data_IF_634271020219
#
_entry.id   IF_634271020219
#
_cell.length_a   1.000
_cell.length_b   1.000
_cell.length_c   1.000
_cell.angle_alpha   90.00
_cell.angle_beta   90.00
_cell.angle_gamma   90.00
#
_symmetry.space_group_name_H-M   'P 1'
#
loop_
_entity.id
_entity.type
_entity.pdbx_description
1 polymer ?
#
# COMPACT_ATOMS: atom_id res chain seq x y z
N UNK A 1 22.17 -71.19 33.32
CA UNK A 1 20.99 -70.24 32.36
C UNK A 1 20.12 -69.17 33.23
N UNK A 2 19.70 -69.59 34.99
CA UNK A 2 19.00 -68.57 35.76
C UNK A 2 19.42 -66.78 35.51
N UNK A 3 20.81 -66.46 35.57
CA UNK A 3 21.29 -65.24 35.39
C UNK A 3 21.40 -64.73 34.15
N UNK A 4 20.93 -65.05 32.72
CA UNK A 4 20.80 -64.55 31.78
C UNK A 4 19.10 -64.05 31.14
N UNK A 5 18.59 -64.82 32.24
CA UNK A 5 17.24 -64.48 32.38
C UNK A 5 16.85 -63.51 33.04
N UNK A 6 17.67 -62.84 34.10
CA UNK A 6 17.35 -61.48 34.96
C UNK A 6 17.50 -60.22 34.31
N UNK A 7 18.19 -59.94 33.38
CA UNK A 7 18.33 -58.89 32.43
C UNK A 7 17.17 -58.59 31.11
N UNK A 8 16.61 -59.89 30.77
CA UNK A 8 15.91 -59.78 30.01
C UNK A 8 14.15 -59.22 30.33
N UNK A 9 14.06 -57.87 30.28
CA UNK A 9 12.89 -57.55 30.23
C UNK A 9 12.09 -57.10 29.33
N UNK A 10 10.85 -57.38 29.43
CA UNK A 10 9.79 -57.37 28.20
C UNK A 10 9.14 -56.36 28.44
N UNK A 11 9.16 -55.47 29.17
CA UNK A 11 8.99 -54.07 29.05
C UNK A 11 8.97 -53.42 27.96
N UNK A 12 8.73 -53.31 27.00
CA UNK A 12 8.79 -52.61 25.56
C UNK A 12 6.98 -51.62 25.36
N UNK A 13 6.41 -51.46 26.45
CA UNK A 13 5.16 -50.80 26.45
C UNK A 13 5.39 -49.36 25.88
N UNK A 14 6.09 -48.43 26.15
CA UNK A 14 6.13 -47.31 25.76
C UNK A 14 7.75 -46.87 24.91
N UNK A 15 8.49 -47.61 24.73
CA UNK A 15 9.78 -46.88 24.05
C UNK A 15 9.48 -46.80 22.62
N UNK A 16 9.68 -45.57 21.76
CA UNK A 16 9.66 -45.79 20.57
C UNK A 16 10.87 -46.52 19.88
N UNK A 17 10.45 -47.18 18.78
CA UNK A 17 11.93 -48.09 18.33
C UNK A 17 12.51 -46.55 17.48
N UNK A 18 13.80 -46.61 17.75
CA UNK A 18 14.59 -45.95 16.98
C UNK A 18 14.33 -45.77 15.18
N UNK A 19 14.25 -44.88 14.74
CA UNK A 19 14.15 -44.51 13.20
C UNK A 19 14.97 -44.79 12.52
N UNK A 20 14.42 -46.10 11.63
CA UNK A 20 15.51 -46.90 10.35
C UNK A 20 15.69 -45.55 9.14
N UNK A 21 17.17 -45.34 8.72
CA UNK A 21 17.38 -44.74 7.73
C UNK A 21 17.95 -45.83 6.43
N UNK A 22 16.92 -45.82 5.77
CA UNK A 22 17.75 -46.93 4.64
C UNK A 22 18.65 -46.22 3.83
N UNK A 23 18.65 -44.80 3.32
CA UNK A 23 19.62 -44.09 2.75
C UNK A 23 21.01 -44.21 3.68
N UNK A 24 21.34 -44.51 4.64
CA UNK A 24 22.60 -44.51 5.22
C UNK A 24 23.01 -46.16 5.53
N UNK A 25 21.90 -46.85 4.97
CA UNK A 25 21.97 -48.56 5.26
C UNK A 25 23.50 -48.88 3.80
N UNK A 26 24.49 -49.41 4.59
CA UNK A 26 25.49 -50.52 3.71
C UNK A 26 24.89 -50.81 2.64
N UNK A 27 24.28 -51.87 3.10
CA UNK A 27 23.68 -52.86 2.86
C UNK A 27 23.10 -52.37 1.72
N UNK A 28 22.04 -51.52 1.34
CA UNK A 28 21.17 -51.06 0.47
C UNK A 28 22.27 -49.80 -0.29
N UNK A 29 23.26 -49.73 -0.20
CA UNK A 29 24.10 -48.43 -0.93
C UNK A 29 24.07 -49.16 -2.29
N UNK A 30 24.01 -50.28 -3.03
CA UNK A 30 24.59 -50.67 -4.54
C UNK A 30 22.69 -50.21 -5.18
N UNK A 31 21.83 -50.50 -4.38
CA UNK A 31 20.68 -50.02 -4.91
C UNK A 31 19.81 -48.65 -4.93
N UNK A 32 20.81 -47.80 -4.33
CA UNK A 32 20.79 -46.42 -3.93
C UNK A 32 22.14 -45.66 -5.25
N UNK A 33 22.76 -46.59 -5.62
CA UNK A 33 23.92 -46.54 -6.65
C UNK A 33 24.17 -46.66 -8.08
N UNK A 34 21.94 -46.55 -8.40
CA UNK A 34 21.64 -47.14 -9.73
C UNK A 34 21.34 -45.46 -10.44
N UNK A 35 21.87 -44.86 -11.32
CA UNK A 35 20.94 -43.79 -11.84
C UNK A 35 20.06 -43.22 -12.06
N UNK A 36 18.85 -43.90 -12.56
CA UNK A 36 17.76 -43.71 -11.91
C UNK A 36 17.24 -43.54 -11.11
N UNK A 37 17.47 -44.16 -9.64
CA UNK A 37 17.12 -44.06 -8.11
C UNK A 37 17.73 -42.67 -7.89
N UNK A 38 19.00 -42.20 -8.03
CA UNK A 38 19.65 -41.08 -8.11
C UNK A 38 18.99 -40.13 -8.45
N UNK A 39 18.98 -40.13 -9.60
CA UNK A 39 18.05 -39.02 -10.29
C UNK A 39 16.49 -38.62 -9.48
N UNK A 40 16.02 -39.56 -9.05
CA UNK A 40 14.57 -39.69 -8.55
C UNK A 40 14.60 -39.12 -6.85
N UNK A 41 15.86 -39.36 -5.96
CA UNK A 41 16.10 -39.22 -4.45
C UNK A 41 16.59 -37.82 -4.58
N UNK A 42 17.68 -37.22 -5.34
CA UNK A 42 18.09 -35.89 -5.97
C UNK A 42 17.04 -34.72 -6.60
N UNK A 43 15.83 -35.34 -6.91
CA UNK A 43 14.48 -34.64 -7.27
C UNK A 43 13.64 -34.18 -6.16
N UNK A 44 13.76 -35.68 -5.26
CA UNK A 44 13.19 -35.30 -3.88
C UNK A 44 14.04 -34.50 -2.67
N UNK A 45 15.41 -34.04 -3.57
CA UNK A 45 15.92 -33.46 -2.04
C UNK A 45 16.54 -33.90 -1.02
N UNK A 46 16.41 -35.64 -1.43
CA UNK A 46 16.52 -36.69 -0.39
C UNK A 46 19.00 -36.94 -0.19
N UNK A 47 19.38 -36.26 -1.92
CA UNK A 47 20.60 -36.65 -2.06
C UNK A 47 20.71 -35.06 -2.73
N UNK A 48 22.21 -34.71 -2.54
CA UNK A 48 23.01 -33.78 -2.76
C UNK A 48 23.28 -34.12 -4.80
N UNK A 49 24.00 -33.01 -5.14
CA UNK A 49 24.46 -33.20 -6.52
C UNK A 49 25.65 -34.37 -6.59
N UNK A 50 26.47 -34.81 -5.27
CA UNK A 50 27.50 -35.43 -5.31
C UNK A 50 26.86 -36.80 -4.77
N UNK A 51 25.78 -37.23 -4.76
CA UNK A 51 25.20 -38.44 -3.85
C UNK A 51 25.01 -38.16 -2.60
N UNK A 52 25.56 -37.64 -2.02
CA UNK A 52 25.50 -37.40 -0.31
C UNK A 52 24.07 -37.79 0.43
N UNK A 53 23.72 -38.09 1.29
CA UNK A 53 22.54 -38.09 2.12
C UNK A 53 22.18 -36.82 2.69
N UNK A 54 21.09 -36.07 2.37
CA UNK A 54 20.94 -34.91 3.48
C UNK A 54 20.24 -34.95 4.38
N UNK A 55 20.76 -34.79 6.07
CA UNK A 55 20.02 -34.59 6.78
C UNK A 55 19.07 -33.81 6.52
N UNK A 56 17.73 -33.81 6.01
CA UNK A 56 16.73 -33.18 6.90
C UNK A 56 16.55 -32.10 8.10
N UNK A 57 16.84 -32.96 9.10
CA UNK A 57 16.95 -32.28 10.61
C UNK A 57 17.81 -31.41 10.88
N UNK A 58 18.97 -31.22 10.09
CA UNK A 58 19.96 -30.32 10.19
C UNK A 58 19.83 -28.94 9.80
N UNK A 59 18.97 -29.36 8.20
CA UNK A 59 18.39 -28.12 7.21
C UNK A 59 17.21 -27.51 8.05
N UNK A 60 16.69 -27.97 8.78
CA UNK A 60 15.08 -27.50 8.92
C UNK A 60 15.60 -26.53 9.44
N UNK A 61 16.87 -25.93 10.91
CA UNK A 61 16.81 -25.02 11.41
C UNK A 61 17.47 -23.43 10.91
N UNK A 62 18.18 -24.29 9.40
CA UNK A 62 18.64 -23.02 8.45
C UNK A 62 17.00 -22.34 7.43
N UNK A 63 16.73 -23.62 6.90
CA UNK A 63 15.20 -23.33 6.38
C UNK A 63 14.87 -22.49 7.22
N UNK A 64 14.10 -22.44 8.68
CA UNK A 64 13.36 -21.55 9.35
C UNK A 64 13.88 -20.08 9.97
N UNK A 65 15.07 -20.38 9.67
CA UNK A 65 15.93 -18.52 9.06
C UNK A 65 15.70 -18.30 8.47
N UNK A 66 15.89 -18.81 7.04
CA UNK A 66 15.83 -18.52 6.06
C UNK A 66 14.46 -17.64 5.75
N UNK A 67 13.53 -18.86 6.07
CA UNK A 67 11.95 -18.03 5.68
C UNK A 67 11.65 -16.71 6.64
N UNK A 68 12.08 -16.84 8.15
CA UNK A 68 11.54 -15.80 8.94
C UNK A 68 12.15 -14.82 8.74
N UNK A 69 13.76 -15.01 7.44
CA UNK A 69 14.21 -13.39 6.88
C UNK A 69 13.62 -12.91 5.95
N UNK A 70 13.56 -14.03 5.00
CA UNK A 70 12.46 -13.82 3.42
C UNK A 70 11.28 -12.84 4.66
N UNK A 71 10.33 -13.08 5.70
CA UNK A 71 8.84 -12.48 5.86
C UNK A 71 9.18 -11.60 6.43
N UNK A 72 10.47 -11.39 7.03
CA UNK A 72 10.97 -9.89 7.79
C UNK A 72 11.37 -8.75 6.32
N UNK A 73 11.97 -9.00 5.07
CA UNK A 73 12.56 -8.39 3.86
C UNK A 73 11.26 -8.05 3.18
N UNK A 74 10.14 -8.77 3.19
CA UNK A 74 9.28 -8.91 2.16
C UNK A 74 8.40 -7.80 3.30
N UNK A 75 7.99 -7.70 4.76
CA UNK A 75 7.04 -6.77 5.49
C UNK A 75 8.10 -5.58 5.45
N UNK A 76 9.31 -5.39 5.08
CA UNK A 76 10.07 -4.05 5.17
C UNK A 76 9.99 -3.31 4.01
N UNK A 77 9.88 -4.27 2.59
CA UNK A 77 9.34 -3.74 1.05
C UNK A 77 8.10 -3.49 1.00
N UNK A 78 7.15 -4.33 1.51
CA UNK A 78 5.85 -4.12 1.71
C UNK A 78 5.53 -2.48 2.33
N UNK A 79 6.24 -2.22 3.74
CA UNK A 79 6.08 -0.64 4.08
C UNK A 79 6.36 0.27 3.46
N UNK A 80 7.50 0.30 3.12
CA UNK A 80 8.52 0.81 2.21
C UNK A 80 7.44 1.76 1.03
N UNK A 81 7.28 0.61 0.44
CA UNK A 81 5.93 1.10 -1.05
C UNK A 81 4.38 1.61 -0.79
N UNK A 82 4.47 0.98 0.59
CA UNK A 82 2.94 1.72 1.12
C UNK A 82 3.55 3.12 1.54
N UNK A 83 4.79 3.56 2.47
CA UNK A 83 5.19 5.01 2.48
C UNK A 83 5.40 5.61 1.36
N UNK A 84 5.74 5.54 0.27
CA UNK A 84 6.01 6.06 -1.07
C UNK A 84 5.28 6.24 -1.46
N UNK A 85 3.94 5.10 -1.83
CA UNK A 85 2.50 5.73 -1.89
C UNK A 85 1.63 6.99 -1.00
N UNK A 86 1.38 6.91 -0.20
CA UNK A 86 1.30 7.52 0.95
C UNK A 86 1.84 9.07 0.76
N UNK A 87 3.21 8.70 0.35
CA UNK A 87 3.76 10.38 0.45
C UNK A 87 3.22 11.08 -0.98
N UNK A 88 3.84 10.33 -2.18
CA UNK A 88 2.65 10.69 -3.79
C UNK A 88 1.71 11.14 -3.09
N UNK A 89 0.65 10.33 -2.40
CA UNK A 89 -0.88 10.80 -2.30
C UNK A 89 -0.98 12.45 -1.58
N UNK A 90 -0.29 12.48 -0.59
CA UNK A 90 -0.16 13.72 0.31
C UNK A 90 0.38 14.59 -0.52
N UNK A 91 1.79 14.56 -1.19
CA UNK A 91 1.70 15.43 -2.52
C UNK A 91 1.10 15.80 -3.51
N UNK A 92 0.22 15.15 -4.30
CA UNK A 92 -0.88 15.20 -4.88
C UNK A 92 -2.50 15.60 -4.35
N UNK A 93 -2.51 15.56 -3.46
CA UNK A 93 -3.65 16.28 -1.82
C UNK A 93 -3.20 17.86 -2.05
N UNK A 94 -1.97 17.97 -1.97
CA UNK A 94 -1.70 19.69 -1.53
C UNK A 94 -1.65 20.47 -3.05
N UNK A 95 -1.14 19.72 -3.82
CA UNK A 95 -1.21 20.26 -5.05
C UNK A 95 -2.59 20.73 -5.72
N UNK A 96 -3.65 19.95 -5.33
CA UNK A 96 -5.14 20.12 -5.89
C UNK A 96 -5.29 21.09 -4.42
N UNK A 97 -5.39 20.93 -3.14
CA UNK A 97 -5.58 22.17 -2.52
C UNK A 97 -5.13 23.44 -2.51
N UNK A 98 -3.90 23.19 -2.90
CA UNK A 98 -3.28 24.78 -3.62
C UNK A 98 -4.12 25.41 -5.02
N UNK A 99 -4.31 24.71 -5.59
CA UNK A 99 -4.94 25.19 -7.03
C UNK A 99 -6.68 25.38 -6.50
N UNK A 100 -7.16 24.25 -6.01
CA UNK A 100 -8.42 25.02 -5.49
C UNK A 100 -8.44 26.09 -4.55
N UNK A 101 -7.51 26.40 -3.89
CA UNK A 101 -7.47 27.55 -2.88
C UNK A 101 -7.17 29.35 -3.86
N UNK A 102 -6.57 28.60 -4.54
CA UNK A 102 -6.18 29.79 -5.64
C UNK A 102 -7.43 30.17 -6.51
N UNK A 103 -8.20 29.13 -6.74
CA UNK A 103 -9.78 29.54 -7.48
C UNK A 103 -10.40 29.99 -6.91
N UNK A 104 -10.23 29.84 -5.44
CA UNK A 104 -11.50 30.47 -4.66
C UNK A 104 -10.99 32.00 -3.61
N UNK A 105 -9.65 32.15 -4.49
CA UNK A 105 -9.01 33.49 -4.16
C UNK A 105 -9.45 34.37 -5.53
N UNK A 106 -9.04 33.87 -6.87
CA UNK A 106 -9.29 34.22 -7.99
C UNK A 106 -11.09 34.98 -7.93
N UNK A 107 -11.99 34.01 -7.87
CA UNK A 107 -13.40 34.11 -7.37
C UNK A 107 -13.75 35.20 -6.88
N UNK A 108 -13.47 35.22 -5.23
CA UNK A 108 -13.77 36.33 -4.17
C UNK A 108 -12.80 37.61 -4.65
N UNK A 109 -11.61 38.16 -5.52
CA UNK A 109 -11.04 38.78 -6.04
C UNK A 109 -11.78 39.66 -7.53
N UNK A 110 -12.65 38.48 -7.89
CA UNK A 110 -13.49 39.55 -9.01
C UNK A 110 -15.01 39.90 -8.14
N UNK A 111 -15.21 39.05 -7.72
CA UNK A 111 -16.52 39.52 -6.97
C UNK A 111 -15.91 40.94 -6.14
N UNK A 112 -14.98 41.65 -4.98
CA UNK A 112 -14.50 42.65 -4.86
C UNK A 112 -14.36 43.30 -6.09
N UNK A 113 -13.87 43.18 -6.70
CA UNK A 113 -13.40 44.08 -8.42
C UNK A 113 -14.75 44.59 -8.97
N UNK A 114 -16.10 43.24 -8.92
CA UNK A 114 -16.99 43.79 -9.65
C UNK A 114 -17.83 44.63 -8.43
N UNK A 115 -18.28 44.87 -7.06
CA UNK A 115 -18.60 45.60 -5.81
C UNK A 115 -18.06 47.21 -6.35
N UNK A 116 -16.72 46.76 -6.44
CA UNK A 116 -16.12 48.47 -6.25
C UNK A 116 -16.44 48.79 -7.46
N UNK A 117 -16.32 48.78 -8.62
CA UNK A 117 -17.02 48.87 -10.05
C UNK A 117 -18.23 49.31 -9.31
N UNK A 118 -19.08 48.71 -9.08
CA UNK A 118 -20.43 48.84 -8.66
C UNK A 118 -20.85 50.20 -7.99
N UNK A 119 -20.39 50.55 -6.83
CA UNK A 119 -19.66 51.12 -5.91
C UNK A 119 -19.12 52.62 -6.78
N UNK A 120 -18.61 52.33 -7.55
CA UNK A 120 -17.60 53.76 -8.15
C UNK A 120 -18.50 54.31 -9.27
N UNK A 121 -19.66 53.35 -10.31
CA UNK A 121 -20.79 53.52 -10.54
C UNK A 121 -21.44 54.26 -9.83
N UNK A 122 -22.08 54.12 -8.74
CA UNK A 122 -23.09 54.47 -8.11
C UNK A 122 -22.29 55.88 -7.53
N UNK A 123 -21.74 55.72 -7.39
CA UNK A 123 -20.72 57.19 -6.38
C UNK A 123 -20.53 58.51 -7.70
N UNK A 124 -20.37 58.13 -9.15
CA UNK A 124 -20.02 59.42 -10.18
C UNK A 124 -21.32 59.35 -10.48
N UNK A 125 -22.73 58.26 -10.76
CA UNK A 125 -24.01 58.62 -10.94
C UNK A 125 -24.70 59.46 -10.11
N UNK A 126 -24.15 59.55 -9.02
CA UNK A 126 -24.86 60.20 -7.71
C UNK A 126 -24.22 61.81 -7.94
N UNK A 127 -22.64 62.14 -7.82
CA UNK A 127 -22.36 63.14 -8.69
C UNK A 127 -22.90 63.61 -9.75
N UNK A 128 -22.52 63.03 -10.52
CA UNK A 128 -23.45 63.55 -11.83
C UNK A 128 -24.93 64.12 -12.45
N UNK A 129 -25.95 63.30 -11.18
CA UNK A 129 -26.92 63.62 -11.32
C UNK A 129 -27.27 64.35 -9.54
N UNK A 130 -26.87 65.53 -9.19
CA UNK A 130 -27.10 66.50 -8.31
C UNK A 130 -28.77 66.11 -8.36
N UNK A 131 -29.44 65.97 -7.75
CA UNK A 131 -30.96 66.58 -7.90
C UNK A 131 -31.08 66.08 -6.50
N UNK A 132 -31.64 67.54 -5.89
CA UNK A 132 -31.83 67.06 -4.17
C UNK A 132 -32.74 66.46 -4.17
N UNK A 133 -32.53 65.24 -3.41
CA UNK A 133 -34.05 64.43 -2.83
C UNK A 133 -34.52 64.90 -1.62
N UNK A 134 -35.78 65.32 -1.74
CA UNK A 134 -36.63 65.50 -0.33
C UNK A 134 -36.31 63.85 0.30
N UNK A 135 -36.01 65.24 1.96
CA UNK A 135 -35.81 64.50 3.33
C UNK A 135 -36.95 63.40 3.58
N UNK A 136 -36.66 62.42 3.93
CA UNK A 136 -37.49 60.84 4.30
C UNK A 136 -38.09 61.31 5.63
N UNK A 137 -39.43 61.37 5.35
CA UNK A 137 -40.18 61.51 6.97
C UNK A 137 -39.71 60.44 8.32
N UNK A 138 -39.28 60.86 8.94
CA UNK A 138 -38.90 60.66 10.52
C UNK A 138 -40.41 59.36 10.94
N UNK A 139 -40.06 57.78 10.73
CA UNK A 139 -40.62 57.01 11.12
C UNK A 139 -40.73 57.25 12.85
N UNK A 140 -42.07 57.16 13.10
CA UNK A 140 -42.55 57.35 14.89
C UNK A 140 -42.27 55.50 15.38
N UNK A 141 -41.54 55.22 16.14
CA UNK A 141 -41.38 54.29 16.60
C UNK A 141 -42.65 54.00 17.49
N UNK A 142 -43.55 52.54 17.04
CA UNK A 142 -44.39 51.99 17.98
C UNK A 142 -44.00 50.60 18.02
N UNK A 143 -44.25 51.36 19.96
CA UNK A 143 -44.10 50.01 20.58
C UNK A 143 -45.92 49.47 20.90
N UNK A 144 -45.82 48.46 20.83
CA UNK A 144 -47.06 47.50 21.78
C UNK A 144 -46.41 45.62 21.70
N UNK A 145 -46.17 45.94 22.78
CA UNK A 145 -46.58 44.49 23.61
C UNK A 145 -47.31 43.29 22.81
N UNK A 146 -46.34 41.81 22.96
CA UNK A 146 -47.06 40.68 23.67
C UNK A 146 -48.34 39.86 22.53
N UNK A 147 -47.97 38.83 22.16
CA UNK A 147 -48.77 38.01 22.40
C UNK A 147 -48.00 36.46 22.87
N UNK A 148 -48.64 35.81 23.41
CA UNK A 148 -48.23 35.10 24.44
C UNK A 148 -48.43 33.38 23.62
N UNK A 149 -47.90 32.64 23.72
CA UNK A 149 -47.64 31.18 23.97
C UNK A 149 -48.56 30.37 23.09
N UNK A 150 -47.95 28.94 22.47
CA UNK A 150 -48.21 28.26 22.33
C UNK A 150 -47.05 27.18 22.20
N UNK A 151 -46.97 26.15 22.79
CA UNK A 151 -46.02 24.87 23.05
C UNK A 151 -46.17 23.87 21.99
N UNK A 152 -45.27 22.54 21.76
CA UNK A 152 -44.93 21.35 21.51
C UNK A 152 -45.70 21.19 20.75
N UNK A 153 -44.62 20.33 19.74
CA UNK A 153 -44.64 19.21 19.80
C UNK A 153 -43.09 18.24 18.86
N UNK A 154 -42.90 17.47 19.72
CA UNK A 154 -41.39 16.77 19.30
C UNK A 154 -41.70 16.01 18.26
N UNK A 155 -41.36 15.64 17.21
CA UNK A 155 -41.12 14.51 16.26
C UNK A 155 -40.38 15.17 14.57
N UNK A 156 -39.83 14.41 14.32
CA UNK A 156 -39.15 12.54 14.34
C UNK A 156 -37.75 12.85 13.47
N UNK A 157 -36.82 12.23 13.64
CA UNK A 157 -35.91 11.96 12.92
C UNK A 157 -36.78 10.64 11.34
N UNK A 158 -36.52 11.53 10.20
CA UNK A 158 -36.34 10.39 8.94
C UNK A 158 -35.41 10.24 8.14
N UNK A 159 -35.02 9.25 8.08
CA UNK A 159 -33.76 8.95 6.93
C UNK A 159 -34.46 9.17 5.77
N UNK A 160 -34.42 10.28 5.18
CA UNK A 160 -34.86 9.84 3.62
C UNK A 160 -33.07 9.23 2.64
N UNK A 161 -33.24 7.80 2.76
CA UNK A 161 -32.35 7.49 1.57
C UNK A 161 -33.15 7.66 0.55
N UNK A 162 -32.26 8.85 -0.46
CA UNK A 162 -32.27 9.11 -1.64
C UNK A 162 -31.67 8.66 -2.19
N UNK A 163 -31.54 7.58 -3.01
CA UNK A 163 -30.40 7.34 -4.06
C UNK A 163 -30.25 7.98 -5.59
N UNK A 164 -28.98 8.87 -5.53
CA UNK A 164 -28.47 9.39 -6.48
C UNK A 164 -27.26 8.27 -7.06
N UNK A 165 -27.78 7.25 -8.04
CA UNK A 165 -27.15 7.29 -8.64
C UNK A 165 -26.16 8.18 -9.64
N UNK A 166 -25.04 7.83 -9.34
CA UNK A 166 -23.91 8.80 -9.70
C UNK A 166 -22.79 7.74 -10.57
N UNK A 167 -23.42 7.72 -12.17
CA UNK A 167 -22.36 6.92 -12.94
C UNK A 167 -21.04 7.21 -12.66
N UNK A 168 -20.62 5.97 -12.50
CA UNK A 168 -18.79 5.73 -12.58
C UNK A 168 -18.78 5.69 -13.56
N UNK A 169 -17.40 6.30 -14.08
CA UNK A 169 -16.86 6.10 -15.95
C UNK A 169 -16.69 4.79 -15.40
N UNK A 170 -16.83 3.79 -16.73
CA UNK A 170 -16.69 2.80 -16.44
C UNK A 170 -14.95 3.15 -17.45
N UNK A 171 -14.44 2.19 -16.33
CA UNK A 171 -12.41 1.41 -16.53
C UNK A 171 -12.63 1.40 -18.17
N UNK A 172 -12.28 1.98 -18.96
CA UNK A 172 -11.55 1.41 -20.58
C UNK A 172 -10.73 2.31 -20.58
N UNK A 173 -9.65 1.16 -21.42
CA UNK A 173 -8.02 1.60 -21.92
C UNK A 173 -7.04 2.25 -21.04
N UNK A 174 -6.46 1.35 -20.08
CA UNK A 174 -5.01 1.11 -19.85
C UNK A 174 -4.49 0.50 -22.03
N UNK A 175 -4.24 2.01 -22.57
CA UNK A 175 -3.15 1.44 -23.70
C UNK A 175 -1.87 1.03 -23.26
N UNK A 176 -1.23 -0.20 -22.97
CA UNK A 176 0.05 -0.29 -23.34
C UNK A 176 1.16 0.61 -23.92
N UNK A 177 1.45 1.95 -23.61
CA UNK A 177 2.80 2.16 -24.56
C UNK A 177 4.23 1.81 -23.96
N UNK A 178 4.35 0.42 -24.22
CA UNK A 178 5.69 -0.36 -23.78
C UNK A 178 6.31 -0.41 -25.30
N UNK A 179 6.95 0.87 -25.42
CA UNK A 179 7.61 1.05 -27.24
C UNK A 179 9.11 2.23 -26.89
N UNK A 180 10.14 1.32 -26.56
CA UNK A 180 11.68 2.13 -26.75
C UNK A 180 11.88 3.63 -26.13
N UNK A 181 12.50 3.28 -24.74
CA UNK A 181 13.76 3.77 -24.44
C UNK A 181 15.16 2.35 -24.66
N UNK A 182 15.82 2.13 -25.28
CA UNK A 182 16.38 1.39 -25.47
C UNK A 182 17.80 2.00 -26.35
N UNK A 183 17.97 3.06 -25.48
CA UNK A 183 19.66 4.23 -26.00
C UNK A 183 19.89 4.61 -24.85
N UNK A 184 20.68 4.04 -24.15
CA UNK A 184 21.91 4.04 -23.24
C UNK A 184 22.73 3.00 -22.35
N UNK A 185 23.59 2.60 -23.19
CA UNK A 185 24.84 1.63 -23.12
C UNK A 185 25.25 2.47 -24.56
N UNK A 186 26.61 2.93 -24.30
CA UNK A 186 28.11 2.19 -24.26
C UNK A 186 28.70 3.73 -24.51
N UNK A 187 29.69 4.28 -23.02
CA UNK A 187 31.10 4.21 -23.09
C UNK A 187 31.59 4.27 -22.32
N UNK A 188 32.67 2.35 -22.50
CA UNK A 188 33.43 2.48 -21.62
C UNK A 188 34.64 2.47 -22.21
N UNK A 189 35.66 3.48 -22.05
CA UNK A 189 36.61 3.45 -22.93
C UNK A 189 37.48 2.98 -21.76
N UNK A 190 38.09 1.83 -21.77
CA UNK A 190 39.58 0.95 -21.05
C UNK A 190 40.50 1.23 -21.72
N UNK A 191 41.72 2.02 -20.74
CA UNK A 191 42.68 2.35 -21.17
C UNK A 191 43.62 0.97 -20.70
N UNK A 192 43.99 0.66 -21.99
CA UNK A 192 45.29 -0.28 -22.13
C UNK A 192 46.31 0.55 -22.37
N UNK A 193 47.35 0.35 -20.95
CA UNK A 193 49.08 0.84 -20.73
C UNK A 193 49.25 -0.65 -21.73
N UNK A 194 50.76 -0.54 -22.92
CA UNK A 194 51.24 -1.58 -23.20
C UNK A 194 52.59 -1.15 -22.65
N UNK A 195 53.04 -2.05 -21.44
CA UNK A 195 54.86 -1.78 -21.19
C UNK A 195 55.35 -2.92 -21.83
N UNK A 196 56.17 -1.82 -23.24
CA UNK A 196 57.13 -2.75 -23.46
C UNK A 196 58.40 -2.55 -22.53
N UNK A 197 59.42 -4.01 -21.96
CA UNK A 197 60.80 -3.97 -21.54
C UNK A 197 61.57 -4.35 -22.86
N UNK A 198 62.67 -3.52 -23.15
CA UNK A 198 63.89 -4.39 -23.40
C UNK A 198 64.79 -5.49 -22.44
#
# INVERSE_FOLDING_TARGET
MKARELGFDLGFRNEKLPSYNALQDANLRQFFGCKNVQSHLYANGLIDGNGRVVNLDKNKSKLFIIEQEFKAAERAQALRRKEEEEMRHRVQQKRIEMLEKARRAERLQRIKEDREIRQQIMATSRSALSIPTPKPARRVPRDHESSTKSKSRKRSKSKSKSGMLSKMPSASSLQDNSQADSENSFFVTEIKESNQTE
#
